data_IF_675473160465
#
_entry.id   IF_675473160465
#
_cell.length_a   1.000
_cell.length_b   1.000
_cell.length_c   1.000
_cell.angle_alpha   90.00
_cell.angle_beta   90.00
_cell.angle_gamma   90.00
#
_symmetry.space_group_name_H-M   'P 1'
#
loop_
_entity.id
_entity.type
_entity.pdbx_description
1 polymer ?
#
# COMPACT_ATOMS: atom_id res chain seq x y z
N UNK A 1 -21.13 81.44 39.52
CA UNK A 1 -22.03 80.22 39.54
C UNK A 1 -22.04 80.73 37.49
N UNK A 2 -21.71 79.85 36.87
CA UNK A 2 -21.90 79.91 35.65
C UNK A 2 -21.17 79.13 35.12
N UNK A 3 -21.47 77.71 34.98
CA UNK A 3 -20.53 76.18 34.17
C UNK A 3 -22.02 75.75 34.08
N UNK A 4 -22.40 76.08 32.90
CA UNK A 4 -23.47 74.51 31.63
C UNK A 4 -23.59 75.18 30.67
N UNK A 5 -22.64 75.16 29.68
CA UNK A 5 -22.77 75.46 28.18
C UNK A 5 -21.74 74.70 27.53
N UNK A 6 -21.90 73.44 27.49
CA UNK A 6 -20.98 73.00 26.18
C UNK A 6 -21.29 71.72 25.86
N UNK A 7 -22.25 71.04 27.20
CA UNK A 7 -23.08 70.07 26.19
C UNK A 7 -24.32 70.39 24.97
N UNK A 8 -24.67 71.49 24.97
CA UNK A 8 -25.74 71.84 24.68
C UNK A 8 -25.51 72.18 23.00
N UNK A 9 -23.77 72.54 22.98
CA UNK A 9 -23.47 73.38 21.44
C UNK A 9 -22.94 72.22 20.69
N UNK A 10 -22.57 70.73 21.28
CA UNK A 10 -22.53 69.55 20.76
C UNK A 10 -23.17 68.17 19.74
N UNK A 11 -24.82 68.81 20.86
CA UNK A 11 -25.97 67.85 19.84
C UNK A 11 -26.69 68.61 18.92
N UNK A 12 -26.34 70.29 18.45
CA UNK A 12 -26.87 70.87 17.49
C UNK A 12 -25.72 70.77 16.11
N UNK A 13 -24.97 70.37 15.88
CA UNK A 13 -23.28 70.49 14.91
C UNK A 13 -23.30 69.68 13.91
N UNK A 14 -24.36 69.41 13.02
CA UNK A 14 -24.65 68.62 11.88
C UNK A 14 -23.44 68.02 10.90
N UNK A 15 -22.38 69.18 11.32
CA UNK A 15 -21.05 68.65 10.97
C UNK A 15 -20.80 67.25 11.41
N UNK A 16 -20.74 66.56 12.57
CA UNK A 16 -20.55 65.74 13.34
C UNK A 16 -21.06 64.35 12.87
N UNK A 17 -22.55 64.43 12.68
CA UNK A 17 -23.28 63.26 11.58
C UNK A 17 -22.52 62.58 10.69
N UNK A 18 -22.16 63.47 9.62
CA UNK A 18 -21.00 62.54 9.24
C UNK A 18 -19.94 61.38 9.30
N UNK A 19 -19.07 61.89 10.70
CA UNK A 19 -18.43 61.07 11.63
C UNK A 19 -19.46 60.26 12.69
N UNK A 20 -19.90 60.72 12.50
CA UNK A 20 -20.95 59.41 13.43
C UNK A 20 -21.46 58.38 12.24
N UNK A 21 -21.99 58.60 11.01
CA UNK A 21 -21.93 57.91 10.51
C UNK A 21 -21.11 56.87 9.76
N UNK A 22 -19.97 57.56 9.33
CA UNK A 22 -18.91 56.88 9.23
C UNK A 22 -18.17 56.07 10.36
N UNK A 23 -17.77 56.64 11.24
CA UNK A 23 -17.73 55.84 12.29
C UNK A 23 -18.53 54.00 12.48
N UNK A 24 -20.03 54.25 12.48
CA UNK A 24 -20.90 53.01 12.34
C UNK A 24 -20.52 51.84 11.15
N UNK A 25 -20.39 52.78 9.90
CA UNK A 25 -20.23 52.09 8.70
C UNK A 25 -18.64 51.29 8.73
N UNK A 26 -17.71 52.37 9.71
CA UNK A 26 -16.42 51.68 9.29
C UNK A 26 -16.34 50.29 10.23
N UNK A 27 -17.36 50.47 11.58
CA UNK A 27 -17.35 49.58 12.59
C UNK A 27 -17.87 48.19 11.59
N UNK A 28 -18.73 48.54 10.92
CA UNK A 28 -19.68 47.19 10.16
C UNK A 28 -18.64 46.69 8.91
N UNK A 29 -17.75 47.27 8.37
CA UNK A 29 -16.88 46.88 7.39
C UNK A 29 -15.47 46.09 8.31
N UNK A 30 -15.40 46.39 9.25
CA UNK A 30 -14.08 46.01 10.00
C UNK A 30 -14.70 44.79 10.63
N UNK A 31 -15.78 44.39 11.06
CA UNK A 31 -16.64 43.39 11.41
C UNK A 31 -16.80 42.55 10.64
N UNK A 32 -17.45 42.97 9.27
CA UNK A 32 -17.39 41.70 8.12
C UNK A 32 -15.90 41.43 7.79
N UNK A 33 -15.00 42.08 7.79
CA UNK A 33 -13.24 41.50 7.61
C UNK A 33 -12.69 41.06 8.63
N UNK A 34 -12.99 41.05 9.44
CA UNK A 34 -12.80 40.33 10.72
C UNK A 34 -13.15 38.56 10.75
N UNK A 35 -14.75 38.96 10.39
CA UNK A 35 -15.24 37.41 10.17
C UNK A 35 -14.74 36.83 9.27
N UNK A 36 -14.57 37.11 7.72
CA UNK A 36 -14.17 36.66 6.60
C UNK A 36 -12.61 36.32 7.12
N UNK A 37 -11.83 36.76 7.41
CA UNK A 37 -10.13 36.12 8.01
C UNK A 37 -10.50 34.81 8.92
N UNK A 38 -11.49 35.24 10.09
CA UNK A 38 -11.40 34.38 10.87
C UNK A 38 -12.03 32.76 10.12
N UNK A 39 -13.07 33.04 9.39
CA UNK A 39 -13.59 32.19 8.53
C UNK A 39 -12.82 31.51 7.52
N UNK A 40 -11.48 32.34 7.19
CA UNK A 40 -10.32 31.73 6.32
C UNK A 40 -9.62 30.73 6.99
N UNK A 41 -9.11 31.71 7.76
CA UNK A 41 -8.52 30.98 8.58
C UNK A 41 -8.61 29.46 9.35
N UNK A 42 -10.13 29.50 9.78
CA UNK A 42 -10.20 28.25 10.36
C UNK A 42 -10.65 27.51 9.08
N UNK A 43 -10.83 27.65 7.80
CA UNK A 43 -11.09 26.61 7.05
C UNK A 43 -9.87 26.13 6.53
N UNK A 44 -8.36 26.78 6.87
CA UNK A 44 -7.25 26.23 6.35
C UNK A 44 -6.85 25.18 7.26
N UNK A 45 -6.86 25.93 8.52
CA UNK A 45 -6.65 24.65 9.66
C UNK A 45 -7.28 23.83 9.91
N UNK A 46 -8.70 23.52 9.46
CA UNK A 46 -9.53 22.52 9.28
C UNK A 46 -8.62 21.60 8.50
N UNK A 47 -8.62 22.06 7.24
CA UNK A 47 -8.41 20.98 6.22
C UNK A 47 -6.41 21.01 6.33
N UNK A 48 -5.74 21.32 7.33
CA UNK A 48 -4.51 20.62 7.99
C UNK A 48 -5.05 19.90 9.35
N UNK A 49 -5.93 20.21 9.50
CA UNK A 49 -6.02 19.16 11.05
C UNK A 49 -7.04 17.17 10.25
N UNK A 50 -7.39 17.73 9.26
CA UNK A 50 -7.71 16.70 7.99
C UNK A 50 -6.91 15.49 7.89
N UNK A 51 -6.01 16.25 7.15
CA UNK A 51 -4.60 16.26 6.31
C UNK A 51 -3.40 15.23 7.36
N UNK A 52 -3.72 15.88 8.82
CA UNK A 52 -2.93 15.06 10.02
C UNK A 52 -3.47 14.30 10.49
N UNK A 53 -5.51 14.14 10.33
CA UNK A 53 -6.09 12.91 11.01
C UNK A 53 -5.42 11.71 9.99
N UNK A 54 -6.08 12.13 8.97
CA UNK A 54 -5.83 11.10 8.00
C UNK A 54 -4.19 10.45 7.62
N UNK A 55 -3.10 11.21 8.04
CA UNK A 55 -1.87 10.45 7.97
C UNK A 55 -1.84 9.82 9.71
N UNK A 56 -2.08 9.70 10.25
CA UNK A 56 -2.42 9.49 11.78
C UNK A 56 -3.10 8.09 11.88
N UNK A 57 -3.43 8.06 10.92
CA UNK A 57 -5.12 6.83 11.18
C UNK A 57 -4.29 5.89 10.20
N UNK A 58 -4.03 6.45 8.83
CA UNK A 58 -2.94 5.38 7.97
C UNK A 58 -2.06 4.97 8.71
N UNK A 59 -1.30 5.85 9.70
CA UNK A 59 0.18 4.84 10.35
C UNK A 59 -0.16 4.39 11.60
N UNK A 60 -1.56 4.14 11.87
CA UNK A 60 -2.21 3.22 13.18
C UNK A 60 -2.67 2.48 12.57
N UNK A 61 -2.61 2.17 11.33
CA UNK A 61 -3.42 1.00 10.61
C UNK A 61 -2.36 0.06 9.86
N UNK A 62 -1.10 0.99 9.80
CA UNK A 62 0.07 0.04 9.60
C UNK A 62 0.69 -0.62 10.40
N UNK A 63 0.62 0.37 11.65
CA UNK A 63 1.42 -0.68 13.09
C UNK A 63 0.36 -1.48 13.22
N UNK A 64 -0.85 -1.50 13.18
CA UNK A 64 -1.98 -2.76 13.58
C UNK A 64 -1.40 -3.97 12.65
N UNK A 65 -1.48 -3.53 11.09
CA UNK A 65 -0.67 -4.53 10.08
C UNK A 65 0.45 -5.64 10.36
N UNK A 66 1.20 -4.64 11.03
CA UNK A 66 2.60 -5.29 11.66
C UNK A 66 2.35 -6.24 13.29
N UNK A 67 1.73 -5.80 14.09
CA UNK A 67 1.56 -5.74 15.62
C UNK A 67 -0.05 -6.45 15.42
N UNK A 68 -0.66 -7.26 15.34
CA UNK A 68 -2.29 -8.28 15.61
C UNK A 68 -2.96 -8.12 17.10
N UNK A 69 -1.85 -8.03 17.26
CA UNK A 69 -2.24 -8.03 19.23
C UNK A 69 -1.98 -6.77 19.35
N UNK A 70 -1.75 -5.62 18.96
CA UNK A 70 -1.97 -4.29 19.17
C UNK A 70 -3.33 -3.78 19.85
N UNK A 71 -2.94 -2.75 21.30
CA UNK A 71 -4.31 -2.53 21.79
C UNK A 71 -5.06 -1.38 20.75
N UNK A 72 -5.73 -0.54 21.14
CA UNK A 72 -6.31 0.59 20.74
C UNK A 72 -5.25 1.91 21.50
N UNK A 73 -5.02 1.26 22.67
CA UNK A 73 -4.31 2.45 23.26
C UNK A 73 -2.59 2.40 22.76
N UNK A 74 -2.33 1.73 21.97
CA UNK A 74 -0.90 1.53 21.44
C UNK A 74 -1.23 2.04 20.02
N UNK A 75 -2.43 2.30 19.34
CA UNK A 75 -2.89 2.41 18.00
C UNK A 75 -3.02 3.92 18.41
N UNK A 76 -3.61 4.29 19.30
CA UNK A 76 -3.99 6.00 19.53
C UNK A 76 -2.74 6.36 19.82
N UNK A 77 -1.63 6.04 20.49
CA UNK A 77 -0.09 6.65 20.55
C UNK A 77 0.25 6.60 19.08
N UNK A 78 0.56 5.84 18.87
CA UNK A 78 1.16 5.52 17.40
C UNK A 78 0.93 6.94 16.27
N UNK A 79 -0.94 6.83 16.13
CA UNK A 79 -1.86 7.78 15.52
C UNK A 79 -1.43 9.05 16.08
N UNK A 80 -1.39 9.26 17.15
CA UNK A 80 -0.84 10.56 17.92
C UNK A 80 0.40 11.19 17.54
N UNK A 81 1.75 10.48 17.28
CA UNK A 81 2.67 10.68 17.33
C UNK A 81 3.08 11.85 15.87
N UNK A 82 1.98 10.76 15.31
CA UNK A 82 1.88 11.15 13.37
C UNK A 82 1.69 12.42 13.33
N UNK A 83 0.44 12.12 13.72
CA UNK A 83 -0.65 13.31 13.80
C UNK A 83 0.37 14.50 14.39
N UNK A 84 0.69 14.79 15.29
CA UNK A 84 1.79 15.89 15.93
C UNK A 84 2.56 16.43 15.40
N UNK A 85 3.51 15.45 14.44
CA UNK A 85 4.25 15.66 13.42
C UNK A 85 3.79 16.06 12.03
N UNK A 86 2.39 16.16 11.96
CA UNK A 86 2.25 16.53 11.27
C UNK A 86 1.52 18.19 10.76
N UNK A 87 1.03 18.58 12.56
CA UNK A 87 0.41 19.68 12.50
C UNK A 87 1.69 21.04 12.49
N UNK A 88 1.90 21.58 11.52
CA UNK A 88 2.87 23.08 11.24
C UNK A 88 2.54 23.81 12.62
N UNK A 89 1.81 24.37 12.88
CA UNK A 89 1.69 25.27 13.45
C UNK A 89 0.39 24.86 14.88
N UNK A 90 0.97 24.58 16.07
CA UNK A 90 -0.11 24.11 17.32
C UNK A 90 -0.08 25.26 18.11
N UNK A 91 -0.09 26.20 17.85
CA UNK A 91 0.21 27.47 18.93
C UNK A 91 -1.12 28.04 18.69
N UNK A 92 -2.41 27.63 18.03
CA UNK A 92 -3.86 28.44 17.57
C UNK A 92 -4.80 27.17 17.97
N UNK A 93 -4.44 25.80 18.27
CA UNK A 93 -5.09 24.95 18.16
C UNK A 93 -5.09 23.60 19.47
N UNK A 94 -6.25 23.54 20.25
CA UNK A 94 -6.18 22.72 21.47
C UNK A 94 -7.22 21.69 20.92
N UNK A 95 -6.36 20.26 21.16
CA UNK A 95 -7.14 19.28 21.15
C UNK A 95 -7.43 18.41 22.46
N UNK A 96 -8.93 18.18 22.41
CA UNK A 96 -9.36 18.31 23.77
C UNK A 96 -10.14 16.47 23.68
N UNK A 97 -10.02 15.68 22.41
CA UNK A 97 -10.24 14.59 22.56
C UNK A 97 -9.26 14.01 21.21
N UNK A 98 -8.69 12.69 20.97
CA UNK A 98 -8.05 11.95 20.22
C UNK A 98 -7.91 10.34 20.43
N UNK A 99 -8.77 9.71 19.87
CA UNK A 99 -9.15 8.14 20.29
C UNK A 99 -9.40 7.56 18.60
N UNK A 100 -8.62 6.83 18.91
CA UNK A 100 -8.51 5.62 17.78
C UNK A 100 -9.40 4.34 18.15
N UNK A 101 -10.26 4.29 17.55
CA UNK A 101 -11.25 3.11 17.84
C UNK A 101 -11.33 1.71 16.46
N UNK A 102 -10.81 0.79 16.88
CA UNK A 102 -11.16 -0.38 15.97
C UNK A 102 -12.47 -1.16 15.82
N UNK A 103 -13.21 -1.21 15.06
CA UNK A 103 -14.45 -2.01 14.84
C UNK A 103 -13.84 -3.38 13.83
N UNK A 104 -13.94 -4.90 15.20
CA UNK A 104 -13.47 -6.00 14.51
C UNK A 104 -14.20 -6.34 13.31
N UNK A 105 -15.79 -6.26 13.74
CA UNK A 105 -16.71 -6.79 12.72
C UNK A 105 -16.37 -6.00 11.23
N UNK A 106 -15.66 -5.21 10.51
CA UNK A 106 -15.62 -4.27 9.35
C UNK A 106 -14.45 -4.31 8.93
N UNK A 107 -13.27 -4.40 9.65
CA UNK A 107 -11.54 -4.47 9.65
C UNK A 107 -11.75 -2.57 9.37
N UNK A 108 -12.17 -1.72 9.88
CA UNK A 108 -12.60 -0.45 9.80
C UNK A 108 -11.41 0.32 10.86
N UNK A 109 -10.91 1.31 10.97
CA UNK A 109 -10.08 2.20 12.00
C UNK A 109 -10.67 3.32 11.99
N UNK A 110 -11.37 4.25 12.74
CA UNK A 110 -11.71 5.26 13.20
C UNK A 110 -11.18 6.12 13.42
N UNK A 111 -10.47 6.77 13.87
CA UNK A 111 -9.88 8.16 13.98
C UNK A 111 -10.83 9.58 14.66
N UNK A 112 -11.31 9.83 15.73
CA UNK A 112 -12.11 11.28 16.49
C UNK A 112 -10.97 11.61 16.41
N UNK A 113 -10.65 13.02 16.13
CA UNK A 113 -10.26 14.00 16.73
C UNK A 113 -11.02 15.32 17.07
N UNK A 114 -10.98 15.54 18.30
CA UNK A 114 -11.95 16.70 18.90
C UNK A 114 -11.13 18.07 19.00
N UNK A 115 -11.20 19.50 18.48
CA UNK A 115 -10.04 20.11 18.92
C UNK A 115 -11.00 21.53 18.75
N UNK A 116 -10.49 22.72 19.60
CA UNK A 116 -10.72 24.00 19.41
C UNK A 116 -10.11 25.19 18.95
N UNK A 117 -10.37 26.25 17.98
CA UNK A 117 -9.53 27.00 17.71
C UNK A 117 -9.76 28.29 18.46
N UNK A 118 -9.17 28.81 18.38
CA UNK A 118 -8.87 30.27 19.24
C UNK A 118 -8.63 31.40 17.39
N UNK A 119 -10.19 32.39 18.08
CA UNK A 119 -10.36 33.16 16.99
C UNK A 119 -9.87 34.36 16.99
N UNK A 120 -9.25 34.89 16.24
CA UNK A 120 -8.68 36.28 16.25
C UNK A 120 -9.47 37.26 16.70
N UNK A 121 -10.58 37.62 15.64
CA UNK A 121 -11.20 38.73 15.93
C UNK A 121 -13.18 38.86 16.07
N UNK A 122 -13.35 37.54 15.93
CA UNK A 122 -14.49 37.18 16.31
C UNK A 122 -14.49 36.94 17.93
N UNK A 123 -13.33 36.84 18.70
CA UNK A 123 -13.30 36.79 20.22
C UNK A 123 -13.74 38.50 20.31
N UNK A 124 -13.24 39.43 19.98
CA UNK A 124 -14.14 41.02 20.59
C UNK A 124 -15.40 41.22 20.49
N UNK A 125 -16.21 40.00 19.71
CA UNK A 125 -17.66 39.61 19.41
C UNK A 125 -18.45 38.70 20.48
N UNK A 126 -17.24 38.12 21.36
CA UNK A 126 -18.33 37.35 22.57
C UNK A 126 -17.80 35.82 21.98
N UNK A 127 -17.75 35.47 20.86
CA UNK A 127 -17.30 34.18 20.08
C UNK A 127 -15.88 33.78 19.61
N UNK A 128 -14.80 33.79 20.71
CA UNK A 128 -13.39 33.40 20.84
C UNK A 128 -12.69 32.35 20.52
N UNK A 129 -13.68 31.17 20.29
CA UNK A 129 -13.43 29.74 19.90
C UNK A 129 -14.19 29.40 18.98
N UNK A 130 -13.33 28.38 17.69
CA UNK A 130 -14.24 27.79 16.99
C UNK A 130 -13.63 26.57 16.95
N UNK A 131 -15.18 25.61 17.42
CA UNK A 131 -15.03 23.88 17.58
C UNK A 131 -14.87 23.18 16.17
N UNK A 132 -13.47 22.02 15.81
CA UNK A 132 -13.36 21.87 15.02
C UNK A 132 -13.54 20.32 15.25
N UNK A 133 -14.63 19.47 14.52
CA UNK A 133 -15.00 18.11 14.82
C UNK A 133 -14.13 17.43 13.67
N UNK A 134 -13.61 16.43 13.62
CA UNK A 134 -12.66 15.99 12.59
C UNK A 134 -12.67 13.94 12.86
N UNK A 135 -13.71 13.45 12.04
CA UNK A 135 -13.80 12.06 11.95
C UNK A 135 -12.77 11.35 10.44
N UNK A 136 -12.15 10.57 10.93
CA UNK A 136 -11.27 9.88 9.75
C UNK A 136 -11.09 8.63 10.14
N UNK A 137 -11.91 7.45 8.59
CA UNK A 137 -12.03 6.43 8.42
C UNK A 137 -10.80 5.42 7.71
N UNK A 138 -10.51 4.34 8.02
CA UNK A 138 -9.62 3.84 7.15
C UNK A 138 -10.24 2.26 7.38
N UNK A 139 -9.95 1.76 5.72
CA UNK A 139 -10.45 0.40 6.32
C UNK A 139 -8.65 -0.83 6.13
N UNK A 140 -8.44 -1.36 6.79
CA UNK A 140 -7.40 -2.32 6.74
C UNK A 140 -7.60 -3.14 5.34
N UNK A 141 -7.23 -2.86 4.48
CA UNK A 141 -6.67 -3.81 3.24
C UNK A 141 -6.24 -4.44 3.71
N UNK A 142 -6.80 -6.14 2.90
CA UNK A 142 -6.31 -7.61 3.28
C UNK A 142 -5.05 -7.09 2.99
N UNK A 143 -4.38 -8.03 3.75
CA UNK A 143 -2.66 -8.19 3.98
C UNK A 143 -2.29 -8.66 2.26
N UNK A 144 -1.59 -7.65 1.49
CA UNK A 144 -0.87 -8.19 0.05
C UNK A 144 -0.58 -9.25 0.46
N UNK A 145 -0.96 -10.18 -0.73
CA UNK A 145 -0.48 -11.13 -0.99
C UNK A 145 0.18 -11.80 -1.81
N UNK A 146 1.65 -12.31 -1.52
CA UNK A 146 2.95 -11.85 -2.47
C UNK A 146 3.19 -12.93 -3.28
N UNK A 147 2.94 -12.81 -4.49
CA UNK A 147 3.15 -14.13 -5.27
C UNK A 147 4.65 -13.75 -6.18
N UNK A 148 5.43 -14.48 -6.25
CA UNK A 148 6.52 -14.36 -6.47
C UNK A 148 7.45 -15.95 -7.17
N UNK A 149 7.64 -15.79 -8.31
CA UNK A 149 8.41 -17.40 -9.45
C UNK A 149 9.62 -16.35 -9.57
N UNK A 150 10.36 -17.63 -9.24
CA UNK A 150 11.89 -17.59 -9.44
C UNK A 150 12.62 -18.26 -10.20
N UNK A 151 12.61 -17.89 -11.37
CA UNK A 151 13.94 -17.96 -12.58
C UNK A 151 15.28 -18.13 -11.57
N UNK A 152 15.58 -19.17 -11.64
CA UNK A 152 16.95 -19.75 -11.11
C UNK A 152 17.39 -20.45 -12.47
N UNK A 153 18.81 -19.83 -12.72
CA UNK A 153 19.74 -20.61 -13.69
C UNK A 153 20.41 -21.73 -13.47
N UNK A 154 20.32 -22.79 -13.61
CA UNK A 154 21.31 -23.62 -13.53
C UNK A 154 21.91 -24.48 -14.19
N UNK A 155 22.48 -23.55 -15.80
CA UNK A 155 23.31 -24.00 -16.58
C UNK A 155 24.90 -24.31 -16.14
N UNK A 156 25.44 -25.50 -17.41
CA UNK A 156 26.67 -25.73 -16.75
C UNK A 156 27.75 -24.68 -16.34
N UNK A 157 27.42 -23.40 -16.63
CA UNK A 157 28.70 -21.87 -16.15
C UNK A 157 28.12 -21.68 -15.09
N UNK A 158 26.97 -22.31 -14.15
CA UNK A 158 26.70 -22.21 -12.85
C UNK A 158 27.64 -22.77 -11.63
N UNK A 159 28.39 -23.96 -12.51
CA UNK A 159 29.22 -25.08 -11.35
C UNK A 159 30.81 -24.17 -11.56
N UNK A 160 30.71 -23.24 -11.99
CA UNK A 160 31.93 -22.49 -11.80
C UNK A 160 31.57 -21.44 -10.60
N UNK A 161 33.34 -21.24 -10.17
CA UNK A 161 33.38 -20.21 -9.66
C UNK A 161 32.60 -20.46 -8.15
N UNK A 162 32.03 -21.27 -7.72
CA UNK A 162 30.90 -21.50 -6.55
C UNK A 162 29.92 -21.04 -7.02
N UNK A 163 29.08 -20.20 -8.20
CA UNK A 163 28.16 -19.35 -8.67
C UNK A 163 26.61 -19.96 -8.03
N UNK A 164 26.74 -21.46 -8.33
CA UNK A 164 25.58 -22.00 -8.04
C UNK A 164 25.02 -22.49 -6.28
N UNK A 165 26.76 -22.63 -5.52
CA UNK A 165 26.24 -22.09 -4.02
C UNK A 165 26.31 -20.67 -3.34
N UNK A 166 26.69 -19.85 -4.62
CA UNK A 166 26.20 -18.43 -4.10
C UNK A 166 24.50 -18.11 -4.45
N UNK A 167 24.23 -18.63 -5.30
CA UNK A 167 22.52 -18.50 -5.80
C UNK A 167 21.80 -19.48 -4.59
N UNK A 168 21.94 -20.45 -4.41
CA UNK A 168 21.59 -21.49 -3.06
C UNK A 168 21.41 -20.34 -2.09
N UNK A 169 22.58 -20.03 -1.42
CA UNK A 169 22.18 -19.64 -0.05
C UNK A 169 21.55 -18.19 -0.49
N UNK A 170 21.59 -17.27 -1.64
CA UNK A 170 21.15 -16.16 -1.66
C UNK A 170 19.82 -16.09 -1.78
N UNK A 171 18.61 -17.69 -2.75
CA UNK A 171 17.55 -17.37 -2.78
C UNK A 171 16.77 -17.98 -1.46
N UNK A 172 17.76 -18.97 -0.64
CA UNK A 172 16.85 -19.22 0.87
C UNK A 172 17.24 -18.24 1.53
N UNK A 173 17.76 -17.17 1.80
CA UNK A 173 18.03 -15.54 2.06
C UNK A 173 16.81 -14.94 2.39
N UNK A 174 16.62 -14.79 0.49
CA UNK A 174 15.26 -13.79 0.14
C UNK A 174 13.90 -15.06 0.46
N UNK A 175 14.07 -16.09 0.31
CA UNK A 175 12.81 -17.11 0.60
C UNK A 175 12.34 -16.84 2.05
N UNK A 176 12.97 -16.78 3.04
CA UNK A 176 13.31 -16.54 4.28
C UNK A 176 13.17 -15.30 4.70
N UNK A 177 13.25 -14.32 4.20
CA UNK A 177 13.12 -12.93 4.38
C UNK A 177 11.95 -12.44 3.62
N UNK A 178 11.52 -13.42 3.07
CA UNK A 178 9.85 -13.20 2.68
C UNK A 178 8.98 -13.64 3.77
N UNK A 179 9.24 -14.88 4.25
CA UNK A 179 8.34 -15.47 4.64
C UNK A 179 8.38 -14.77 6.56
N UNK A 180 9.42 -14.39 6.73
CA UNK A 180 9.73 -13.87 8.15
C UNK A 180 8.88 -12.38 7.88
N UNK A 181 8.72 -12.14 7.27
CA UNK A 181 7.84 -10.36 6.73
C UNK A 181 6.22 -10.86 7.57
N UNK A 182 5.88 -10.12 8.41
CA UNK A 182 4.95 -10.16 8.93
C UNK A 182 3.40 -9.69 8.32
N UNK A 183 2.01 -10.80 8.41
CA UNK A 183 1.12 -9.73 7.66
C UNK A 183 1.02 -10.02 6.40
N UNK A 184 1.98 -10.76 5.85
CA UNK A 184 1.46 -11.31 4.40
C UNK A 184 1.70 -12.47 4.21
N UNK A 185 0.59 -13.24 3.04
CA UNK A 185 0.39 -14.75 2.66
C UNK A 185 1.29 -14.61 1.54
N UNK A 186 2.27 -15.59 1.86
CA UNK A 186 3.19 -15.11 0.49
C UNK A 186 3.44 -16.89 -0.36
N UNK A 187 3.35 -17.02 -1.25
CA UNK A 187 3.90 -17.83 -2.53
C UNK A 187 4.79 -17.82 -2.74
N UNK A 188 5.41 -18.73 -3.33
CA UNK A 188 6.69 -18.99 -3.79
C UNK A 188 6.86 -20.09 -4.96
N UNK A 189 7.30 -20.18 -6.36
CA UNK A 189 7.60 -20.89 -7.31
C UNK A 189 9.03 -20.86 -7.50
N UNK A 190 9.00 -22.22 -8.03
CA UNK A 190 10.79 -22.18 -8.10
C UNK A 190 10.87 -22.85 -9.75
N UNK A 191 11.65 -21.97 -10.66
CA UNK A 191 11.55 -22.46 -11.76
C UNK A 191 12.81 -22.66 -12.08
N UNK A 192 13.78 -24.01 -12.09
CA UNK A 192 15.58 -24.29 -12.26
C UNK A 192 15.47 -24.36 -13.88
N UNK A 193 16.13 -23.28 -14.74
CA UNK A 193 15.88 -23.65 -16.28
C UNK A 193 17.53 -23.40 -16.57
N UNK A 194 18.03 -24.33 -17.50
CA UNK A 194 19.12 -24.68 -18.54
C UNK A 194 18.41 -24.06 -19.81
N UNK A 195 18.32 -25.13 -20.28
CA UNK A 195 18.69 -25.17 -22.17
C UNK A 195 17.10 -25.18 -22.46
N UNK A 196 15.75 -25.93 -21.62
CA UNK A 196 14.56 -26.22 -21.27
C UNK A 196 14.54 -25.72 -19.87
N UNK A 197 12.90 -26.09 -19.68
CA UNK A 197 12.50 -26.33 -17.79
C UNK A 197 11.75 -27.54 -17.97
N UNK A 198 11.60 -28.10 -16.89
CA UNK A 198 10.75 -28.81 -16.18
C UNK A 198 9.71 -28.63 -15.65
N UNK A 199 8.63 -29.16 -16.00
CA UNK A 199 7.01 -29.62 -15.59
C UNK A 199 6.76 -30.55 -14.61
N UNK A 200 7.58 -31.52 -14.55
CA UNK A 200 7.27 -32.83 -14.29
C UNK A 200 6.51 -33.70 -15.29
N UNK A 201 6.22 -34.82 -14.36
CA UNK A 201 5.30 -35.92 -15.59
C UNK A 201 4.01 -35.66 -15.43
N UNK A 202 3.45 -34.99 -13.91
CA UNK A 202 2.07 -35.10 -13.84
C UNK A 202 1.16 -34.51 -15.05
N UNK A 203 1.94 -33.80 -15.30
CA UNK A 203 1.07 -32.89 -16.14
C UNK A 203 1.34 -33.60 -17.78
N UNK A 204 1.84 -34.55 -18.06
CA UNK A 204 1.95 -35.76 -19.03
C UNK A 204 0.87 -35.91 -19.77
N UNK A 205 -0.83 -35.92 -19.36
CA UNK A 205 -2.00 -35.72 -19.98
C UNK A 205 -2.38 -34.67 -20.10
N UNK A 206 -1.80 -33.44 -19.65
CA UNK A 206 -2.48 -32.27 -19.58
C UNK A 206 -3.14 -31.81 -21.23
N UNK A 207 -4.33 -31.25 -21.22
CA UNK A 207 -5.06 -30.86 -22.21
C UNK A 207 -4.09 -29.63 -23.10
N UNK A 208 -3.59 -28.75 -22.12
CA UNK A 208 -2.68 -27.55 -23.01
C UNK A 208 -1.48 -28.11 -23.35
N UNK A 209 -0.79 -29.52 -23.07
CA UNK A 209 0.50 -29.95 -23.47
C UNK A 209 0.16 -30.36 -24.82
N UNK A 210 1.06 -30.45 -25.93
CA UNK A 210 1.31 -31.39 -26.61
C UNK A 210 2.21 -32.65 -26.37
N UNK A 211 1.50 -33.30 -26.14
CA UNK A 211 2.14 -34.90 -25.87
C UNK A 211 3.19 -35.38 -26.79
N UNK A 212 4.44 -35.12 -26.72
CA UNK A 212 6.14 -35.56 -27.03
C UNK A 212 6.07 -36.83 -27.20
N UNK A 213 5.37 -37.95 -26.56
CA UNK A 213 5.30 -39.18 -27.08
C UNK A 213 6.13 -40.12 -24.99
N UNK A 214 6.29 -41.85 -25.78
CA UNK A 214 6.71 -42.17 -24.43
C UNK A 214 7.87 -42.26 -23.40
N UNK A 215 9.04 -41.22 -24.25
CA UNK A 215 9.97 -40.80 -23.74
C UNK A 215 9.92 -39.38 -23.04
N UNK A 216 8.78 -38.77 -22.68
CA UNK A 216 8.81 -37.58 -21.81
C UNK A 216 9.35 -37.96 -20.69
N UNK A 217 9.63 -36.79 -20.10
CA UNK A 217 10.46 -36.72 -18.59
C UNK A 217 9.82 -35.64 -17.86
N UNK A 218 9.14 -34.52 -18.59
CA UNK A 218 8.96 -33.38 -17.97
C UNK A 218 9.42 -31.98 -18.47
N UNK A 219 10.02 -32.28 -19.91
CA UNK A 219 10.59 -31.20 -20.02
C UNK A 219 9.78 -30.14 -21.19
N UNK A 220 9.95 -29.11 -21.31
CA UNK A 220 8.91 -28.27 -22.00
C UNK A 220 10.06 -27.19 -23.11
N UNK A 221 9.68 -26.94 -24.15
CA UNK A 221 10.26 -26.06 -25.17
C UNK A 221 9.17 -24.46 -24.49
N UNK A 222 9.67 -23.60 -25.18
CA UNK A 222 8.53 -22.62 -25.64
C UNK A 222 7.56 -22.81 -26.84
N UNK A 223 6.71 -22.30 -26.92
CA UNK A 223 5.75 -21.96 -27.71
C UNK A 223 5.96 -20.97 -28.82
N UNK A 224 5.75 -21.11 -30.06
CA UNK A 224 6.00 -20.22 -31.51
C UNK A 224 5.30 -19.45 -31.41
N UNK A 225 6.26 -18.02 -31.73
CA UNK A 225 5.81 -16.91 -32.08
C UNK A 225 4.02 -16.51 -32.58
N UNK A 226 3.18 -16.02 -32.25
CA UNK A 226 3.51 -14.89 -31.28
C UNK A 226 2.86 -15.53 -29.54
N UNK A 227 2.66 -16.47 -29.74
CA UNK A 227 1.89 -17.02 -28.51
C UNK A 227 3.39 -17.65 -27.46
N UNK A 228 4.73 -17.38 -27.63
CA UNK A 228 5.63 -16.98 -26.48
C UNK A 228 5.79 -15.96 -25.69
N UNK A 229 4.56 -15.26 -26.42
CA UNK A 229 4.65 -13.31 -25.59
C UNK A 229 3.18 -13.63 -24.82
N UNK A 230 2.38 -14.04 -24.90
CA UNK A 230 0.75 -13.99 -24.30
C UNK A 230 0.77 -15.25 -23.61
N UNK A 231 -0.32 -14.81 -22.76
CA UNK A 231 -0.24 -16.21 -21.92
C UNK A 231 -1.93 -16.31 -22.21
N UNK A 232 -2.24 -16.99 -23.32
CA UNK A 232 -3.47 -17.73 -23.86
C UNK A 232 -3.65 -18.41 -24.86
N UNK A 233 -4.94 -18.94 -25.18
CA UNK A 233 -4.75 -19.63 -26.28
C UNK A 233 -4.23 -21.01 -26.14
N UNK A 234 -3.96 -22.16 -25.27
CA UNK A 234 -3.43 -23.34 -24.75
C UNK A 234 -4.38 -24.46 -25.08
N UNK A 235 -5.44 -23.95 -25.45
CA UNK A 235 -6.07 -24.99 -26.30
C UNK A 235 -5.78 -24.85 -27.70
N UNK A 236 -5.60 -24.73 -28.00
CA UNK A 236 -5.04 -24.20 -29.85
C UNK A 236 -3.48 -24.11 -30.29
N UNK A 237 -2.65 -23.95 -29.14
CA UNK A 237 -1.20 -23.31 -29.48
C UNK A 237 -0.59 -24.21 -28.14
N UNK A 238 -1.01 -25.45 -28.04
CA UNK A 238 -0.29 -25.86 -26.79
C UNK A 238 1.00 -26.07 -26.73
N UNK A 239 1.84 -25.96 -25.44
CA UNK A 239 2.61 -25.97 -24.96
C UNK A 239 3.48 -27.68 -25.75
N UNK A 240 4.96 -27.46 -26.04
CA UNK A 240 5.89 -28.34 -26.78
C UNK A 240 6.06 -28.86 -25.57
N UNK A 241 5.87 -30.18 -25.58
CA UNK A 241 6.37 -31.48 -24.84
C UNK A 241 7.45 -32.14 -25.37
N UNK A 242 8.78 -32.03 -24.52
CA UNK A 242 10.40 -32.54 -25.71
C UNK A 242 10.36 -34.23 -25.06
N UNK A 243 10.57 -34.77 -26.06
CA UNK A 243 10.70 -36.39 -25.98
C UNK A 243 11.90 -36.62 -25.73
N UNK A 244 12.22 -36.98 -24.58
CA UNK A 244 14.01 -37.57 -24.37
C UNK A 244 14.88 -36.59 -23.89
N UNK A 245 14.37 -35.10 -24.00
CA UNK A 245 15.10 -34.32 -23.97
C UNK A 245 15.56 -33.93 -22.50
N UNK A 246 16.94 -33.43 -22.06
CA UNK A 246 17.67 -33.22 -21.03
C UNK A 246 17.18 -32.08 -20.12
N UNK A 247 16.50 -31.77 -19.15
CA UNK A 247 16.11 -30.25 -18.50
C UNK A 247 16.46 -30.59 -16.81
N UNK A 248 17.01 -29.32 -16.18
CA UNK A 248 16.77 -29.40 -14.79
C UNK A 248 15.58 -30.51 -13.86
N UNK A 249 15.40 -30.52 -12.66
CA UNK A 249 14.61 -30.74 -12.29
C UNK A 249 12.96 -30.15 -11.95
N UNK A 250 12.17 -30.88 -12.17
CA UNK A 250 11.18 -30.08 -12.47
C UNK A 250 10.46 -28.86 -11.74
N UNK A 251 9.68 -27.77 -12.08
CA UNK A 251 9.39 -26.57 -11.17
C UNK A 251 8.77 -27.23 -10.12
N UNK A 252 8.47 -25.86 -8.66
CA UNK A 252 7.69 -26.80 -7.92
C UNK A 252 6.57 -25.05 -7.96
N UNK A 253 5.39 -25.50 -8.16
CA UNK A 253 4.21 -24.42 -8.27
C UNK A 253 4.27 -23.42 -6.83
N UNK A 254 3.51 -22.48 -7.23
CA UNK A 254 3.39 -21.36 -5.68
C UNK A 254 2.80 -22.17 -4.58
N UNK A 255 4.16 -22.09 -3.61
CA UNK A 255 4.05 -22.97 -2.47
C UNK A 255 3.87 -22.26 -1.32
N UNK A 256 3.35 -22.23 -0.02
CA UNK A 256 3.91 -21.76 1.01
C UNK A 256 4.38 -22.49 1.77
N UNK A 257 4.99 -23.58 1.43
CA UNK A 257 6.00 -24.72 2.29
C UNK A 257 7.62 -24.10 2.28
N UNK A 258 8.12 -23.30 3.03
CA UNK A 258 9.13 -22.75 3.36
C UNK A 258 10.33 -23.67 3.26
N UNK A 259 10.14 -25.06 3.63
CA UNK A 259 10.97 -26.06 4.02
C UNK A 259 11.25 -26.69 2.50
N UNK A 260 10.40 -27.31 2.06
CA UNK A 260 9.97 -27.69 1.05
C UNK A 260 11.17 -26.84 -0.43
N UNK A 261 10.39 -25.53 -0.20
CA UNK A 261 11.09 -24.70 -0.74
C UNK A 261 12.92 -24.12 -1.16
N UNK A 262 13.07 -24.57 0.40
CA UNK A 262 14.81 -24.23 0.83
C UNK A 262 15.20 -25.68 0.13
N UNK A 263 14.43 -26.78 0.38
CA UNK A 263 14.70 -27.92 -0.14
C UNK A 263 15.34 -28.22 -1.54
N UNK A 264 14.49 -27.68 -1.95
CA UNK A 264 14.73 -27.74 -3.79
C UNK A 264 15.58 -26.79 -4.03
N UNK A 265 15.65 -25.53 -3.75
CA UNK A 265 17.16 -24.91 -3.99
C UNK A 265 18.28 -25.92 -3.29
N UNK A 266 18.69 -26.05 -2.18
CA UNK A 266 19.48 -27.03 -2.21
C UNK A 266 19.98 -28.17 -3.16
N UNK A 267 18.55 -28.82 -3.81
CA UNK A 267 18.83 -29.93 -4.64
C UNK A 267 19.10 -29.25 -5.98
N UNK A 268 19.67 -28.07 -6.36
CA UNK A 268 19.79 -27.72 -7.42
C UNK A 268 20.99 -27.88 -8.13
N UNK A 269 20.93 -28.31 -9.41
CA UNK A 269 22.52 -29.19 -9.90
C UNK A 269 22.68 -28.11 -11.13
N UNK A 270 23.87 -27.61 -11.44
CA UNK A 270 24.12 -26.68 -12.01
C UNK A 270 24.72 -27.78 -13.71
N UNK A 271 23.92 -27.74 -14.93
CA UNK A 271 24.06 -28.81 -16.13
C UNK A 271 23.26 -27.95 -17.44
N UNK A 272 23.76 -28.43 -18.57
CA UNK A 272 23.10 -27.72 -19.50
C UNK A 272 23.68 -26.87 -20.10
N UNK A 273 22.94 -26.65 -21.71
CA UNK A 273 23.10 -25.00 -22.44
C UNK A 273 22.14 -23.52 -21.57
N UNK A 274 22.14 -22.43 -21.94
CA UNK A 274 21.65 -21.69 -21.26
C UNK A 274 20.35 -21.08 -22.18
N UNK A 275 19.19 -21.19 -22.18
CA UNK A 275 18.31 -20.40 -22.71
C UNK A 275 17.00 -20.13 -22.36
N UNK A 276 17.53 -18.37 -22.12
CA UNK A 276 16.78 -17.53 -21.38
C UNK A 276 15.25 -17.50 -20.98
N UNK A 277 14.32 -17.32 -22.28
CA UNK A 277 13.36 -17.72 -22.51
C UNK A 277 12.37 -19.47 -22.05
N UNK A 278 13.15 -20.12 -21.99
CA UNK A 278 12.58 -21.19 -20.78
C UNK A 278 12.53 -21.21 -19.44
N UNK A 279 13.21 -20.47 -18.79
CA UNK A 279 13.01 -19.93 -17.32
C UNK A 279 11.89 -19.12 -17.22
N UNK A 280 11.85 -18.29 -17.89
CA UNK A 280 10.75 -17.19 -18.17
C UNK A 280 9.51 -17.02 -18.37
N UNK A 281 9.22 -18.18 -19.16
CA UNK A 281 7.72 -18.18 -19.61
C UNK A 281 7.24 -19.55 -18.72
N UNK A 282 7.34 -20.46 -18.08
CA UNK A 282 7.19 -20.57 -16.63
C UNK A 282 7.05 -20.27 -15.73
N UNK A 283 7.92 -19.18 -15.66
CA UNK A 283 7.57 -18.67 -14.29
C UNK A 283 6.70 -17.62 -14.42
N UNK A 284 6.34 -16.54 -15.63
CA UNK A 284 5.22 -15.87 -15.87
C UNK A 284 3.70 -17.06 -15.57
N UNK A 285 3.92 -18.56 -16.34
CA UNK A 285 3.02 -19.06 -16.14
C UNK A 285 2.50 -19.14 -14.59
N UNK A 286 3.34 -19.98 -13.84
CA UNK A 286 3.36 -19.74 -12.34
C UNK A 286 2.40 -18.10 -11.61
N UNK A 287 2.93 -17.53 -12.38
CA UNK A 287 2.07 -15.98 -11.60
C UNK A 287 0.43 -16.07 -12.22
N UNK A 288 0.01 -16.41 -13.29
CA UNK A 288 -0.89 -16.60 -14.22
C UNK A 288 -1.99 -17.62 -13.40
N UNK A 289 -3.73 -17.13 -13.60
CA UNK A 289 -4.61 -18.15 -13.62
C UNK A 289 -4.92 -18.78 -14.04
N UNK A 290 -4.59 -19.07 -15.63
CA UNK A 290 -3.94 -19.76 -17.24
C UNK A 290 -3.31 -21.04 -17.09
N UNK A 291 -3.71 -21.92 -17.15
CA UNK A 291 -2.87 -23.56 -17.37
C UNK A 291 -1.39 -22.98 -17.83
N UNK A 292 -0.51 -23.61 -17.42
CA UNK A 292 -0.63 -24.93 -17.18
C UNK A 292 -0.54 -24.75 -15.30
N UNK A 293 -0.79 -23.70 -14.71
CA UNK A 293 -0.50 -23.81 -13.10
C UNK A 293 -1.87 -23.12 -12.63
N UNK A 294 -2.83 -23.59 -11.68
CA UNK A 294 -3.65 -22.73 -11.56
C UNK A 294 -3.55 -21.66 -10.12
N UNK A 295 -2.15 -22.32 -9.24
CA UNK A 295 -1.83 -21.64 -8.13
C UNK A 295 -2.16 -20.30 -7.85
N UNK A 296 -1.65 -19.77 -8.98
CA UNK A 296 -1.72 -18.29 -9.13
C UNK A 296 -3.23 -16.97 -9.32
N UNK A 297 -2.99 -16.52 -8.61
CA UNK A 297 -4.27 -15.46 -8.15
C UNK A 297 -4.78 -15.19 -9.34
N UNK A 298 -6.17 -15.06 -9.62
CA UNK A 298 -7.02 -14.73 -10.78
C UNK A 298 -6.85 -12.97 -10.62
N UNK A 299 -6.60 -12.65 -12.02
CA UNK A 299 -6.10 -11.00 -12.26
C UNK A 299 -7.34 -9.93 -11.74
N UNK A 300 -8.44 -10.20 -10.82
CA UNK A 300 -9.52 -9.52 -10.99
C UNK A 300 -9.06 -9.40 -8.85
N UNK A 301 -8.50 -9.96 -8.43
CA UNK A 301 -8.22 -10.24 -7.17
C UNK A 301 -6.82 -9.29 -6.43
N UNK A 302 -6.02 -8.89 -7.68
CA UNK A 302 -4.83 -8.64 -7.84
C UNK A 302 -5.27 -6.87 -7.92
N UNK A 303 -6.63 -6.32 -8.24
CA UNK A 303 -6.69 -4.70 -8.07
C UNK A 303 -7.43 -4.14 -6.89
#
# INVERSE_FOLDING_TARGET
MRRLTLHTRLISDERGNVAVMFAVILFIILGAAGIAIDVTRSSMKRSEIHEATDAGILAAARYKAGHPNADDEALTAVARKVFDASIKDKSAISIDAFKVTFDDANDTFALDVDGTLDALLMGVFGQGQIEIDTVSEVRLGDPPTLEVALALDVTGSMNQKGKISALKNAAKDLIKSLFEAEGSDVKIGIVPFAQYASIGTDYSTAPWLNYPGAAFKGCVGSRDYPYNTTDDDYSLYKIPGLNGAPCPDALTPLSTDEVALASKIDALNANGWTYIPAGLTPAWQLLSPEPPFSEGMSYAEIA
#
